data_IF_758054728663
#
_entry.id   IF_758054728663
#
_cell.length_a   1.000
_cell.length_b   1.000
_cell.length_c   1.000
_cell.angle_alpha   90.00
_cell.angle_beta   90.00
_cell.angle_gamma   90.00
#
_symmetry.space_group_name_H-M   'P 1'
#
loop_
_entity.id
_entity.type
_entity.pdbx_description
1 polymer ?
#
# COMPACT_ATOMS: atom_id res chain seq x y z
N UNK A 1 -22.81 -19.88 -20.25
CA UNK A 1 -24.11 -18.84 -20.46
C UNK A 1 -23.44 -17.87 -19.49
N UNK A 2 -24.11 -16.94 -19.27
CA UNK A 2 -24.43 -16.10 -18.09
C UNK A 2 -24.55 -16.58 -16.75
N UNK A 3 -25.74 -17.73 -16.73
CA UNK A 3 -26.06 -17.86 -15.57
C UNK A 3 -24.87 -19.04 -15.17
N UNK A 4 -23.98 -19.31 -15.86
CA UNK A 4 -23.03 -20.55 -15.72
C UNK A 4 -21.51 -19.69 -14.62
N UNK A 5 -21.33 -17.94 -15.74
CA UNK A 5 -20.76 -17.00 -15.26
C UNK A 5 -21.50 -16.44 -13.94
N UNK A 6 -22.45 -16.61 -12.98
CA UNK A 6 -22.84 -15.75 -12.21
C UNK A 6 -22.33 -17.24 -11.03
N UNK A 7 -22.07 -17.88 -11.58
CA UNK A 7 -22.20 -19.61 -10.51
C UNK A 7 -20.29 -19.51 -10.02
N UNK A 8 -19.99 -19.36 -10.96
CA UNK A 8 -18.54 -19.12 -11.01
C UNK A 8 -17.44 -18.22 -11.50
N UNK A 9 -17.79 -17.12 -11.25
CA UNK A 9 -17.09 -15.71 -10.83
C UNK A 9 -17.38 -15.47 -9.66
N UNK A 10 -16.36 -14.67 -9.36
CA UNK A 10 -16.33 -13.80 -7.71
C UNK A 10 -16.66 -12.36 -7.72
N UNK A 11 -17.82 -11.99 -7.54
CA UNK A 11 -18.37 -10.58 -7.77
C UNK A 11 -17.21 -9.63 -7.41
N UNK A 12 -16.54 -8.32 -8.16
CA UNK A 12 -16.04 -7.36 -7.74
C UNK A 12 -16.29 -6.63 -6.28
N UNK A 13 -16.95 -6.60 -6.12
CA UNK A 13 -18.28 -5.53 -4.99
C UNK A 13 -17.93 -6.20 -3.76
N UNK A 14 -17.46 -7.68 -3.72
CA UNK A 14 -17.77 -8.52 -2.80
C UNK A 14 -16.02 -8.72 -1.69
N UNK A 15 -15.18 -8.19 -3.12
CA UNK A 15 -13.45 -8.06 -2.90
C UNK A 15 -13.83 -6.91 -1.90
N UNK A 16 -14.58 -5.57 -2.62
CA UNK A 16 -14.17 -4.36 -2.11
C UNK A 16 -14.65 -4.38 -0.80
N UNK A 17 -15.65 -5.30 -0.15
CA UNK A 17 -16.55 -5.18 0.95
C UNK A 17 -15.52 -5.04 1.87
N UNK A 18 -14.77 -6.30 1.68
CA UNK A 18 -13.82 -6.99 2.50
C UNK A 18 -12.62 -6.52 3.09
N UNK A 19 -12.22 -5.81 1.70
CA UNK A 19 -11.55 -4.58 1.77
C UNK A 19 -11.63 -3.06 2.56
N UNK A 20 -12.95 -3.26 2.23
CA UNK A 20 -13.56 -2.04 3.46
C UNK A 20 -13.41 -2.37 4.56
N UNK A 21 -13.75 -3.56 5.19
CA UNK A 21 -13.99 -4.29 6.77
C UNK A 21 -12.54 -3.70 7.14
N UNK A 22 -11.67 -4.09 6.40
CA UNK A 22 -10.09 -3.92 6.42
C UNK A 22 -9.67 -2.51 7.17
N UNK A 23 -8.78 -2.13 8.45
CA UNK A 23 -8.05 -1.70 8.68
C UNK A 23 -7.43 -0.71 7.52
N UNK A 24 -7.30 -0.82 6.19
CA UNK A 24 -6.29 -0.26 5.73
C UNK A 24 -7.04 1.15 5.06
N UNK A 25 -5.93 1.71 5.02
CA UNK A 25 -6.29 3.21 4.93
C UNK A 25 -5.93 3.38 3.19
N UNK A 26 -5.38 2.80 2.57
CA UNK A 26 -5.39 3.01 0.68
C UNK A 26 -5.16 1.26 0.27
N UNK A 27 -6.03 2.06 -0.57
CA UNK A 27 -6.66 0.09 -1.50
C UNK A 27 -6.80 0.73 -2.51
N UNK A 28 -6.25 -0.27 -3.56
CA UNK A 28 -6.10 0.23 -5.11
C UNK A 28 -6.10 -1.20 -5.96
N UNK A 29 -7.00 -1.04 -6.28
CA UNK A 29 -7.63 -2.07 -7.33
C UNK A 29 -7.42 -1.91 -8.96
N UNK A 30 -6.91 -2.54 -9.70
CA UNK A 30 -6.05 -2.73 -11.04
C UNK A 30 -6.81 -3.70 -11.92
N UNK A 31 -7.83 -3.46 -12.94
CA UNK A 31 -8.30 -4.59 -13.52
C UNK A 31 -8.12 -4.38 -14.56
N UNK A 32 -7.53 -5.61 -15.27
CA UNK A 32 -6.94 -5.33 -16.80
C UNK A 32 -7.87 -6.43 -17.39
N UNK A 33 -9.34 -5.73 -17.39
CA UNK A 33 -10.60 -6.76 -18.43
C UNK A 33 -11.42 -5.67 -19.22
N UNK A 34 -12.08 -6.26 -20.38
CA UNK A 34 -12.95 -6.17 -21.06
C UNK A 34 -14.57 -5.40 -19.91
N UNK A 35 -14.58 -4.56 -20.18
CA UNK A 35 -16.34 -3.70 -19.35
C UNK A 35 -17.46 -3.91 -20.62
N UNK A 36 -17.19 -4.46 -21.20
CA UNK A 36 -18.26 -4.73 -22.59
C UNK A 36 -19.44 -5.87 -22.08
N UNK A 37 -20.40 -6.05 -21.86
CA UNK A 37 -21.22 -7.44 -21.74
C UNK A 37 -21.37 -8.33 -22.93
N UNK A 38 -20.61 -9.30 -22.81
CA UNK A 38 -20.92 -10.21 -24.00
C UNK A 38 -22.43 -11.26 -24.33
N UNK A 39 -22.58 -10.76 -23.17
CA UNK A 39 -24.33 -11.92 -23.47
C UNK A 39 -25.44 -10.64 -23.60
N UNK A 40 -25.21 -9.36 -24.36
CA UNK A 40 -26.21 -8.41 -24.44
C UNK A 40 -27.06 -8.97 -26.14
N UNK A 41 -28.31 -9.87 -25.74
CA UNK A 41 -29.05 -9.85 -26.75
C UNK A 41 -30.10 -8.07 -26.69
N UNK A 42 -30.27 -8.84 -28.55
CA UNK A 42 -31.00 -7.71 -28.51
C UNK A 42 -32.35 -6.81 -28.07
N UNK A 43 -32.74 -7.94 -26.85
CA UNK A 43 -33.86 -7.33 -26.17
C UNK A 43 -33.26 -6.96 -24.67
N UNK A 44 -32.06 -6.81 -24.26
CA UNK A 44 -31.44 -6.50 -23.42
C UNK A 44 -30.90 -4.62 -23.31
N UNK A 45 -31.63 -4.13 -23.83
CA UNK A 45 -30.91 -2.89 -24.61
C UNK A 45 -30.41 -1.69 -23.10
N UNK A 46 -30.88 -1.59 -22.21
CA UNK A 46 -30.84 -1.18 -21.40
C UNK A 46 -29.21 -0.85 -19.96
N UNK A 47 -28.25 -2.41 -20.09
CA UNK A 47 -27.10 -2.14 -19.66
C UNK A 47 -25.88 -2.44 -20.51
N UNK A 48 -25.23 -1.72 -21.21
CA UNK A 48 -24.04 -2.09 -21.72
C UNK A 48 -23.19 -1.75 -20.53
N UNK A 49 -22.53 -3.02 -20.42
CA UNK A 49 -21.08 -2.97 -19.63
C UNK A 49 -21.24 -3.70 -17.94
N UNK A 50 -20.11 -3.65 -16.95
CA UNK A 50 -20.12 -4.08 -15.92
C UNK A 50 -20.92 -3.35 -14.95
N UNK A 51 -21.73 -3.61 -14.02
CA UNK A 51 -22.36 -3.27 -13.10
C UNK A 51 -21.73 -1.43 -12.41
N UNK A 52 -22.50 -0.77 -12.32
CA UNK A 52 -21.49 0.31 -11.18
C UNK A 52 -20.16 -0.10 -10.56
N UNK A 53 -19.35 0.36 -10.26
CA UNK A 53 -18.67 -0.28 -8.77
C UNK A 53 -18.45 1.35 -8.29
N UNK A 54 -18.47 1.28 -7.03
CA UNK A 54 -18.48 2.21 -5.95
C UNK A 54 -17.31 2.39 -5.16
N UNK A 55 -16.41 3.36 -5.42
CA UNK A 55 -14.99 3.16 -4.41
C UNK A 55 -15.55 3.89 -3.63
N UNK A 56 -14.84 3.31 -2.04
CA UNK A 56 -15.42 3.01 -0.58
C UNK A 56 -13.78 4.51 -0.46
N UNK A 57 -14.20 5.21 0.76
CA UNK A 57 -13.33 5.84 1.04
C UNK A 57 -11.63 5.64 1.12
N UNK A 58 -11.08 5.81 0.57
CA UNK A 58 -9.29 5.86 0.23
C UNK A 58 -9.03 4.73 -0.94
N UNK A 59 -9.55 4.54 -1.63
CA UNK A 59 -9.60 3.28 -2.67
C UNK A 59 -9.84 4.50 -4.54
N UNK A 60 -8.71 3.38 -5.01
CA UNK A 60 -8.76 3.80 -6.43
C UNK A 60 -9.14 2.28 -7.30
N UNK A 61 -9.68 2.44 -7.79
CA UNK A 61 -10.34 1.39 -9.17
C UNK A 61 -9.91 1.67 -9.97
N UNK A 62 -9.06 1.13 -11.00
CA UNK A 62 -8.17 1.23 -12.00
C UNK A 62 -8.78 0.20 -13.06
N UNK A 63 -9.59 0.57 -14.01
CA UNK A 63 -10.37 -0.03 -15.19
C UNK A 63 -8.96 0.07 -16.62
N UNK A 64 -8.89 -0.85 -17.80
CA UNK A 64 -8.17 -0.94 -18.67
C UNK A 64 -8.98 -0.61 -19.78
N UNK A 65 -10.36 -0.26 -19.65
CA UNK A 65 -11.35 0.30 -20.59
C UNK A 65 -12.70 1.08 -19.63
N UNK A 66 -13.02 1.92 -20.60
CA UNK A 66 -14.37 2.84 -19.79
C UNK A 66 -15.31 1.78 -20.07
N UNK A 67 -16.45 2.00 -19.77
CA UNK A 67 -17.62 1.25 -19.90
C UNK A 67 -18.19 0.61 -21.17
N UNK A 68 -18.61 -0.31 -21.54
CA UNK A 68 -18.68 -1.12 -22.96
C UNK A 68 -17.96 -1.07 -23.80
N UNK A 69 -16.22 -0.79 -23.29
CA UNK A 69 -15.43 -0.76 -24.35
C UNK A 69 -14.79 -2.11 -24.08
N UNK A 70 -13.81 -2.67 -25.09
CA UNK A 70 -13.47 -4.03 -25.28
C UNK A 70 -11.53 -3.42 -24.69
N UNK A 71 -11.07 -4.09 -24.00
CA UNK A 71 -9.69 -4.36 -24.18
C UNK A 71 -9.15 -4.77 -24.95
N UNK A 72 -7.80 -4.00 -25.49
CA UNK A 72 -6.82 -4.33 -26.81
C UNK A 72 -5.85 -5.40 -26.35
N UNK A 73 -6.00 -6.67 -27.23
CA UNK A 73 -4.73 -7.81 -26.86
C UNK A 73 -3.67 -6.87 -26.85
N UNK A 74 -2.01 -6.65 -26.73
CA UNK A 74 -0.83 -6.79 -26.61
C UNK A 74 0.06 -7.36 -27.62
N UNK A 75 0.82 -7.00 -27.89
CA UNK A 75 2.26 -7.83 -29.14
C UNK A 75 2.81 -8.81 -28.25
N UNK A 76 3.05 -8.56 -26.92
CA UNK A 76 4.44 -8.91 -26.14
C UNK A 76 3.67 -9.91 -25.05
N UNK A 77 2.88 -10.93 -24.84
CA UNK A 77 2.08 -11.67 -24.22
C UNK A 77 1.18 -10.87 -23.04
N UNK A 78 1.23 -10.03 -22.72
CA UNK A 78 0.47 -9.04 -22.30
C UNK A 78 -0.56 -8.29 -22.85
N UNK A 79 -1.64 -7.37 -22.07
CA UNK A 79 -2.58 -7.01 -23.01
C UNK A 79 -2.12 -4.88 -23.25
N UNK A 80 -2.60 -4.72 -24.03
CA UNK A 80 -2.06 -2.49 -24.04
C UNK A 80 -1.65 -2.03 -22.52
N UNK A 81 -3.26 -2.53 -22.22
CA UNK A 81 -3.37 -1.22 -20.57
C UNK A 81 -1.69 -1.87 -19.64
N UNK A 82 -1.71 -3.07 -19.64
CA UNK A 82 -0.43 -3.97 -18.91
C UNK A 82 0.66 -3.64 -19.12
N UNK A 83 1.13 -3.17 -20.51
CA UNK A 83 2.52 -3.01 -21.15
C UNK A 83 2.12 -1.56 -20.51
N UNK A 84 1.28 -0.84 -20.89
CA UNK A 84 1.46 0.94 -20.40
C UNK A 84 1.65 0.82 -18.58
N UNK A 85 0.85 0.10 -18.35
CA UNK A 85 1.30 0.09 -16.60
C UNK A 85 2.49 -0.17 -16.04
N UNK A 86 3.64 -1.22 -17.02
CA UNK A 86 4.67 -1.83 -16.79
C UNK A 86 5.26 -0.64 -16.90
N UNK A 87 5.16 0.36 -17.87
CA UNK A 87 6.04 1.63 -18.52
C UNK A 87 6.52 2.43 -17.40
N UNK A 88 5.23 2.68 -16.71
CA UNK A 88 4.94 3.70 -15.66
C UNK A 88 4.71 3.81 -14.16
N UNK A 89 4.71 2.04 -13.87
CA UNK A 89 3.98 1.91 -12.38
C UNK A 89 5.85 2.06 -11.48
N UNK A 90 6.68 1.67 -11.96
CA UNK A 90 8.33 2.08 -11.40
C UNK A 90 8.74 3.48 -11.54
N UNK A 91 8.20 4.31 -12.07
CA UNK A 91 8.73 6.00 -12.40
C UNK A 91 8.53 6.47 -10.85
N UNK A 92 9.67 6.69 -10.44
CA UNK A 92 10.48 7.53 -8.88
C UNK A 92 9.12 8.75 -9.25
N UNK A 93 8.52 9.04 -7.50
CA UNK A 93 8.06 10.59 -7.47
C UNK A 93 6.75 10.70 -7.63
N UNK A 94 6.08 9.78 -9.00
CA UNK A 94 4.87 9.74 -9.46
C UNK A 94 4.20 9.30 -9.04
N UNK A 95 3.21 10.70 -8.62
CA UNK A 95 1.62 10.06 -8.22
C UNK A 95 1.14 9.54 -8.57
N UNK A 96 0.28 7.99 -8.00
CA UNK A 96 -0.53 7.11 -8.94
C UNK A 96 -1.79 7.71 -9.66
N UNK A 97 -2.63 9.13 -9.51
CA UNK A 97 -3.30 9.75 -10.64
C UNK A 97 -2.44 9.98 -11.35
N UNK A 98 -1.50 10.51 -11.36
CA UNK A 98 -0.51 11.44 -12.71
C UNK A 98 0.08 9.74 -13.38
N UNK A 99 0.58 8.98 -12.46
CA UNK A 99 0.99 7.55 -13.06
C UNK A 99 -0.37 7.19 -14.01
N UNK A 100 -1.50 6.60 -13.99
CA UNK A 100 -2.74 6.65 -14.37
C UNK A 100 -3.47 7.53 -15.31
N UNK A 101 -2.88 8.77 -15.50
CA UNK A 101 -2.81 9.54 -16.33
C UNK A 101 -1.97 9.44 -17.86
N UNK A 102 -0.36 8.82 -17.52
CA UNK A 102 0.67 8.58 -18.12
C UNK A 102 -0.20 7.12 -19.20
N UNK A 103 -0.59 6.26 -17.99
CA UNK A 103 -1.14 4.74 -18.64
C UNK A 103 -2.42 5.26 -19.71
N UNK A 104 -2.92 6.10 -19.57
CA UNK A 104 -4.52 6.35 -20.17
C UNK A 104 -3.39 7.07 -21.77
N UNK A 105 -2.78 7.82 -21.26
CA UNK A 105 -2.08 8.90 -22.84
C UNK A 105 -1.70 7.79 -23.90
N UNK A 106 -0.44 6.37 -23.08
CA UNK A 106 0.10 5.72 -23.79
C UNK A 106 -0.79 4.41 -24.62
N UNK A 107 -1.77 4.35 -23.74
CA UNK A 107 -3.14 3.23 -24.00
C UNK A 107 -3.78 3.97 -25.59
N UNK A 108 -3.84 5.47 -25.40
CA UNK A 108 -4.92 5.39 -25.97
C UNK A 108 -3.83 6.48 -27.51
N UNK A 109 -2.70 6.47 -27.34
CA UNK A 109 -2.02 6.58 -28.34
C UNK A 109 -1.72 5.02 -28.85
N UNK A 110 -1.58 3.81 -28.70
CA UNK A 110 -0.91 2.50 -28.94
C UNK A 110 -2.22 1.95 -29.62
N UNK A 111 -3.47 2.74 -28.99
CA UNK A 111 -4.91 2.05 -29.51
C UNK A 111 -5.17 2.94 -30.92
N UNK A 112 -4.56 4.18 -30.93
CA UNK A 112 -5.26 5.13 -32.45
C UNK A 112 -6.81 5.37 -31.43
N UNK A 113 -6.66 5.88 -30.28
CA UNK A 113 -8.21 6.25 -29.39
C UNK A 113 -9.12 4.93 -29.43
N UNK A 114 -9.02 3.88 -29.72
CA UNK A 114 -9.62 2.80 -29.27
C UNK A 114 -10.02 2.66 -28.49
N UNK A 115 -9.05 2.48 -27.42
CA UNK A 115 -9.26 2.02 -26.17
C UNK A 115 -8.84 3.26 -24.94
N UNK A 116 -9.68 3.58 -24.07
CA UNK A 116 -9.25 4.64 -22.89
C UNK A 116 -9.98 4.11 -22.01
N UNK A 117 -8.38 3.99 -21.05
CA UNK A 117 -8.44 3.43 -19.37
C UNK A 117 -9.54 4.14 -18.45
N UNK A 118 -9.97 3.72 -17.85
CA UNK A 118 -10.80 4.72 -16.76
C UNK A 118 -10.44 4.41 -15.13
N UNK A 119 -10.93 5.20 -13.92
CA UNK A 119 -10.33 5.52 -12.70
C UNK A 119 -11.88 5.75 -12.34
N UNK A 120 -12.03 5.05 -11.20
CA UNK A 120 -12.95 5.11 -9.81
C UNK A 120 -11.68 5.80 -8.62
N UNK A 121 -11.67 7.33 -8.13
CA UNK A 121 -10.61 7.88 -7.20
C UNK A 121 -11.75 7.89 -6.24
N UNK A 122 -11.46 8.10 -4.73
CA UNK A 122 -11.63 8.49 -3.46
C UNK A 122 -10.46 8.29 -2.17
N UNK A 123 -9.41 8.34 -3.18
CA UNK A 123 -8.01 8.43 -2.50
C UNK A 123 -8.27 9.88 -1.36
N UNK A 124 -7.47 10.13 -0.19
CA UNK A 124 -7.64 11.35 0.38
C UNK A 124 -6.26 11.59 0.68
N UNK A 125 -5.11 10.91 0.25
CA UNK A 125 -3.73 11.44 0.25
C UNK A 125 -3.11 10.78 -1.37
N UNK A 126 -1.91 11.86 -1.07
CA UNK A 126 -1.02 11.00 -2.21
C UNK A 126 -0.26 9.87 -2.27
N UNK A 127 -0.48 8.93 -3.21
CA UNK A 127 0.25 7.37 -2.91
C UNK A 127 1.32 7.47 -4.07
N UNK A 128 2.48 6.92 -4.21
CA UNK A 128 3.23 6.36 -5.07
C UNK A 128 4.07 5.07 -4.92
N UNK A 129 3.65 4.47 -6.28
CA UNK A 129 4.49 3.17 -6.36
C UNK A 129 5.83 3.17 -5.81
N UNK A 130 6.45 4.14 -6.16
CA UNK A 130 7.92 4.49 -6.16
C UNK A 130 8.17 5.83 -5.39
N UNK A 131 8.29 5.91 -4.25
CA UNK A 131 8.64 7.30 -4.11
C UNK A 131 9.39 8.17 -4.03
N UNK A 132 10.53 7.39 -5.08
CA UNK A 132 12.05 8.34 -5.54
C UNK A 132 12.93 8.36 -4.46
N UNK A 133 12.69 7.29 -3.29
CA UNK A 133 13.91 6.96 -2.38
C UNK A 133 14.49 6.16 -2.50
N UNK A 134 15.86 6.19 -2.53
CA UNK A 134 16.78 5.33 -3.22
C UNK A 134 17.21 4.37 -1.40
N UNK A 135 16.75 2.99 -1.91
CA UNK A 135 16.81 2.16 -0.79
C UNK A 135 18.06 1.94 -0.45
N UNK A 136 19.15 2.52 -1.14
CA UNK A 136 20.59 2.56 -0.49
C UNK A 136 20.66 3.89 0.43
N UNK A 137 20.08 4.98 -0.19
CA UNK A 137 19.93 6.70 0.81
C UNK A 137 19.28 6.64 1.78
N UNK A 138 18.13 5.90 1.82
CA UNK A 138 17.27 5.80 2.78
C UNK A 138 16.59 5.26 4.17
N UNK A 139 17.77 4.43 3.45
CA UNK A 139 17.70 2.83 5.14
C UNK A 139 18.92 3.14 5.88
N UNK A 140 19.45 3.82 7.05
CA UNK A 140 20.21 3.73 7.97
C UNK A 140 20.79 2.57 8.25
N UNK A 141 22.00 2.03 7.72
CA UNK A 141 22.67 0.62 7.56
C UNK A 141 22.89 0.96 8.96
N UNK A 142 22.12 0.01 9.20
CA UNK A 142 22.74 -0.75 10.57
C UNK A 142 23.56 -1.62 11.04
N UNK A 143 24.53 -1.66 12.21
CA UNK A 143 25.29 -2.75 12.50
C UNK A 143 24.48 -4.30 12.26
N UNK A 144 25.25 -4.93 12.11
CA UNK A 144 24.52 -6.81 12.09
C UNK A 144 23.81 -6.74 13.90
N UNK A 145 24.98 -6.33 15.32
CA UNK A 145 24.91 -6.55 16.20
C UNK A 145 23.54 -5.63 16.37
N UNK A 146 22.72 -4.45 15.84
CA UNK A 146 21.58 -3.60 16.05
C UNK A 146 21.02 -4.47 15.72
N UNK A 147 20.75 -4.96 14.22
CA UNK A 147 19.75 -6.30 13.55
C UNK A 147 19.28 -7.14 14.83
N UNK A 148 20.38 -7.56 15.51
CA UNK A 148 20.29 -9.23 15.94
C UNK A 148 19.63 -8.68 17.33
N UNK A 149 19.59 -7.57 18.00
CA UNK A 149 19.53 -7.15 19.16
C UNK A 149 19.55 -8.22 20.76
N UNK A 150 20.52 -9.25 20.26
CA UNK A 150 20.47 -10.08 21.24
C UNK A 150 21.97 -9.65 21.89
N UNK A 151 23.10 -9.24 22.11
CA UNK A 151 23.58 -9.01 22.80
C UNK A 151 24.37 -7.44 22.67
N UNK A 152 23.78 -6.32 21.96
CA UNK A 152 24.29 -5.09 21.48
C UNK A 152 24.96 -4.45 22.40
N UNK A 153 25.81 -4.18 22.53
CA UNK A 153 26.53 -2.84 23.07
C UNK A 153 26.20 -1.69 22.73
N UNK A 154 25.85 -0.40 23.22
CA UNK A 154 25.60 0.38 23.37
C UNK A 154 26.69 1.54 23.29
N UNK A 155 26.80 2.57 22.46
CA UNK A 155 27.62 3.71 22.00
C UNK A 155 27.69 4.33 22.75
N UNK A 156 25.69 5.29 23.03
CA UNK A 156 25.09 6.35 23.89
C UNK A 156 25.54 6.26 25.29
N UNK A 157 25.29 7.59 26.21
CA UNK A 157 25.50 7.36 27.38
C UNK A 157 24.27 6.51 27.96
N UNK A 158 24.02 5.68 29.05
CA UNK A 158 23.80 5.02 29.35
C UNK A 158 22.15 4.99 29.88
N UNK A 159 21.42 5.87 29.57
CA UNK A 159 20.01 6.17 29.62
C UNK A 159 19.14 5.19 28.70
N UNK A 160 20.08 5.21 26.96
CA UNK A 160 18.93 4.80 26.09
C UNK A 160 19.08 2.91 26.52
N UNK A 161 20.55 2.51 27.03
CA UNK A 161 20.81 1.46 27.84
C UNK A 161 19.83 0.75 28.94
N UNK A 162 19.75 1.42 29.49
CA UNK A 162 18.59 1.33 30.90
C UNK A 162 17.23 1.59 30.24
N UNK A 163 17.03 2.16 29.27
CA UNK A 163 15.35 1.88 29.35
C UNK A 163 15.28 0.66 28.29
N UNK A 164 15.94 0.20 27.31
CA UNK A 164 16.31 -0.79 26.78
C UNK A 164 15.65 -2.22 27.67
N UNK A 165 17.04 -2.25 28.39
CA UNK A 165 16.98 -3.32 29.39
C UNK A 165 16.22 -3.39 30.38
N UNK A 166 15.17 -2.08 30.75
CA UNK A 166 14.03 -2.12 31.25
C UNK A 166 12.82 -2.85 30.19
N UNK A 167 12.84 -2.25 29.11
CA UNK A 167 11.85 -2.91 28.14
C UNK A 167 12.28 -4.93 27.75
N UNK A 168 12.90 -5.05 27.38
CA UNK A 168 13.38 -6.56 27.48
C UNK A 168 12.92 -6.95 29.22
N UNK A 169 12.62 -6.80 30.12
CA UNK A 169 12.11 -7.41 31.30
C UNK A 169 10.50 -8.04 30.94
N UNK A 170 10.12 -8.10 30.08
CA UNK A 170 8.84 -8.07 29.71
C UNK A 170 7.88 -8.38 30.99
N UNK A 171 7.98 -6.95 31.92
CA UNK A 171 7.58 -6.39 33.25
C UNK A 171 6.67 -5.30 33.58
N UNK A 172 5.73 -5.32 33.07
CA UNK A 172 5.13 -3.88 33.08
C UNK A 172 5.26 -2.80 33.87
N UNK A 173 5.63 -2.93 35.22
CA UNK A 173 6.50 -2.51 36.04
C UNK A 173 7.24 -1.68 35.58
N UNK A 174 8.38 -2.19 35.37
CA UNK A 174 9.35 -1.64 34.78
C UNK A 174 9.27 -1.17 33.82
N UNK A 175 8.55 -1.89 32.25
CA UNK A 175 8.30 -1.16 31.45
C UNK A 175 7.72 0.08 31.27
N UNK A 176 7.02 0.03 31.61
CA UNK A 176 6.19 1.77 31.82
C UNK A 176 6.43 2.89 32.55
N UNK A 177 7.45 2.58 33.40
CA UNK A 177 8.38 3.76 33.88
C UNK A 177 9.27 4.16 33.13
N UNK A 178 10.04 3.17 32.29
CA UNK A 178 10.89 3.35 30.98
C UNK A 178 10.74 4.47 29.98
N UNK A 179 9.21 3.51 29.64
CA UNK A 179 8.70 4.57 28.22
C UNK A 179 8.60 6.15 28.91
N UNK A 180 8.19 6.51 29.92
CA UNK A 180 7.85 7.91 30.42
C UNK A 180 8.86 8.54 30.25
N UNK A 181 10.22 8.05 30.55
CA UNK A 181 11.79 8.78 30.32
C UNK A 181 12.16 8.86 29.37
N UNK A 182 11.48 8.22 28.31
CA UNK A 182 11.91 8.63 26.91
C UNK A 182 11.77 10.17 26.43
N UNK A 183 10.50 10.88 26.51
CA UNK A 183 9.88 11.98 26.61
C UNK A 183 11.29 13.07 27.05
N UNK A 184 11.91 12.63 27.84
CA UNK A 184 13.08 13.90 28.73
C UNK A 184 14.37 13.32 28.04
N UNK A 185 14.60 12.62 27.47
CA UNK A 185 15.77 12.66 26.57
C UNK A 185 16.23 13.02 25.11
N UNK A 186 17.62 13.57 25.45
CA UNK A 186 17.97 14.47 24.54
C UNK A 186 18.64 13.37 22.99
N UNK A 187 17.73 13.44 22.38
CA UNK A 187 18.80 12.40 21.27
C UNK A 187 19.03 12.69 20.07
N UNK A 188 19.60 14.15 20.13
CA UNK A 188 20.69 14.72 19.12
C UNK A 188 21.70 14.38 18.91
N UNK A 189 22.27 13.46 20.23
CA UNK A 189 24.18 12.68 20.04
C UNK A 189 23.47 11.15 20.06
N UNK A 190 22.69 11.07 20.09
CA UNK A 190 22.45 9.49 20.20
C UNK A 190 22.94 8.70 18.80
N UNK A 191 23.63 7.70 19.35
CA UNK A 191 24.48 6.87 17.80
C UNK A 191 22.81 6.22 17.27
N UNK A 192 22.77 6.20 15.78
CA UNK A 192 21.72 5.51 15.27
C UNK A 192 21.43 4.00 15.42
N UNK A 193 22.14 3.45 15.93
CA UNK A 193 21.98 2.09 16.29
C UNK A 193 21.02 1.84 17.36
N UNK A 194 21.68 2.67 18.44
CA UNK A 194 20.96 2.89 19.49
C UNK A 194 19.63 2.86 19.26
N UNK A 195 19.05 3.79 18.32
CA UNK A 195 17.90 4.53 18.37
C UNK A 195 17.34 3.76 17.91
N UNK A 196 17.90 2.75 17.00
CA UNK A 196 17.19 1.50 16.05
C UNK A 196 16.99 0.45 17.09
N UNK A 197 17.94 0.30 18.03
CA UNK A 197 17.62 -1.13 19.44
C UNK A 197 16.38 0.08 20.39
N UNK A 198 16.62 0.53 20.39
CA UNK A 198 15.33 1.28 21.40
C UNK A 198 14.37 1.19 20.54
N UNK A 199 13.84 1.79 19.44
CA UNK A 199 12.49 1.59 18.73
C UNK A 199 11.72 0.78 18.34
N UNK A 200 12.41 -0.21 17.85
CA UNK A 200 12.55 -1.84 17.98
C UNK A 200 11.90 -1.96 19.37
N UNK A 201 12.41 -2.35 20.43
CA UNK A 201 12.09 -2.53 21.84
C UNK A 201 10.97 -2.06 22.46
N UNK A 202 10.61 -0.65 21.97
CA UNK A 202 9.35 -0.04 22.02
C UNK A 202 8.10 -0.48 21.28
N UNK A 203 8.51 -0.63 20.21
CA UNK A 203 7.44 -1.46 19.32
C UNK A 203 6.95 -2.64 19.70
N UNK A 204 8.25 -3.94 20.17
CA UNK A 204 7.65 -5.18 21.03
C UNK A 204 6.90 -4.63 22.25
N UNK A 205 7.22 -3.72 22.85
CA UNK A 205 6.76 -3.42 24.06
C UNK A 205 4.76 -3.26 24.04
N UNK A 206 4.77 -2.44 22.70
CA UNK A 206 3.31 -2.37 22.28
C UNK A 206 2.47 -3.24 21.34
N UNK A 207 3.75 -4.34 20.93
CA UNK A 207 2.70 -5.46 20.49
C UNK A 207 2.11 -6.58 21.25
N UNK A 208 3.21 -6.22 22.71
CA UNK A 208 2.57 -6.95 23.82
C UNK A 208 1.62 -6.71 24.73
N UNK A 209 1.07 -5.35 24.72
CA UNK A 209 -0.24 -5.10 25.03
C UNK A 209 0.13 -3.66 25.95
N UNK A 210 1.32 -3.13 26.04
CA UNK A 210 1.70 -1.82 26.58
C UNK A 210 0.92 -0.89 26.41
N UNK A 211 -0.02 -0.21 27.09
CA UNK A 211 -0.64 1.00 26.73
C UNK A 211 -0.22 2.26 26.14
N UNK A 212 1.20 2.20 27.37
CA UNK A 212 1.99 3.47 27.61
C UNK A 212 2.87 3.37 26.12
N UNK A 213 3.70 2.15 25.57
CA UNK A 213 4.41 2.24 24.51
C UNK A 213 3.06 2.54 23.18
N UNK A 214 1.74 2.27 23.27
CA UNK A 214 0.93 2.08 22.30
C UNK A 214 0.82 3.53 22.20
N UNK A 215 0.65 4.30 22.79
CA UNK A 215 0.24 6.17 23.04
C UNK A 215 1.37 6.56 22.25
N UNK A 216 3.07 5.60 23.00
CA UNK A 216 4.03 6.55 22.47
C UNK A 216 4.44 6.24 20.42
N UNK A 217 3.69 5.31 20.20
CA UNK A 217 4.08 5.17 18.85
C UNK A 217 2.49 5.53 18.25
N UNK A 218 2.04 5.73 18.57
CA UNK A 218 0.95 6.53 17.33
C UNK A 218 0.68 8.02 17.07
#
# INVERSE_FOLDING_TARGET
DEISCRHTSFPLNDVIDIFEESKVTTKIFILDACRNNPFVTWRSAANDGLAPVYAPKGTIIAFSTSPGQKASDGKNGHGVYTEALLEHISTKNLAIEDMFKRVRNTVSSHTSNRQITWEHTSLMGTFYFNSGIDEDEARPIYSENALADRDYDFESDGEIESIVHALKTYDWYKQNPAISKISQIDFSHADKDDLFVLGRNIYQTACGGSRNAQSWIA
#
